data_IF_481641097895
#
_entry.id   IF_481641097895
#
_cell.length_a   1.000
_cell.length_b   1.000
_cell.length_c   1.000
_cell.angle_alpha   90.00
_cell.angle_beta   90.00
_cell.angle_gamma   90.00
#
_symmetry.space_group_name_H-M   'P 1'
#
loop_
_entity.id
_entity.type
_entity.pdbx_description
1 polymer ?
#
# COMPACT_ATOMS: atom_id res chain seq x y z
N UNK A 1 5.52 -14.67 25.95
CA UNK A 1 6.80 -14.39 25.43
C UNK A 1 6.76 -12.75 25.17
N UNK A 2 7.47 -11.96 25.15
CA UNK A 2 7.37 -10.84 25.16
C UNK A 2 7.16 -10.09 23.58
N UNK A 3 6.10 -8.95 23.41
CA UNK A 3 6.17 -8.86 22.50
C UNK A 3 7.40 -8.84 21.23
N UNK A 4 8.44 -8.03 21.75
CA UNK A 4 9.63 -7.92 20.36
C UNK A 4 10.14 -9.25 20.40
N UNK A 5 10.19 -10.15 21.17
CA UNK A 5 10.28 -11.77 20.72
C UNK A 5 9.62 -12.31 19.54
N UNK A 6 8.23 -12.20 19.98
CA UNK A 6 6.85 -12.59 19.32
C UNK A 6 7.20 -12.20 18.11
N UNK A 7 7.51 -10.46 17.47
CA UNK A 7 7.90 -9.49 16.37
C UNK A 7 9.37 -10.45 15.67
N UNK A 8 10.08 -10.68 16.53
CA UNK A 8 11.20 -11.42 16.02
C UNK A 8 11.06 -12.82 15.14
N UNK A 9 10.07 -13.37 15.81
CA UNK A 9 9.75 -14.73 15.22
C UNK A 9 9.12 -14.71 13.84
N UNK A 10 8.13 -13.74 13.82
CA UNK A 10 7.66 -12.86 12.82
C UNK A 10 8.36 -12.65 11.80
N UNK A 11 8.77 -11.80 11.80
CA UNK A 11 9.80 -11.28 10.86
C UNK A 11 10.87 -12.46 10.46
N UNK A 12 11.11 -13.54 10.91
CA UNK A 12 12.10 -14.95 10.73
C UNK A 12 11.31 -15.54 9.58
N UNK A 13 9.91 -16.23 10.32
CA UNK A 13 8.85 -16.86 9.13
C UNK A 13 8.38 -15.52 7.61
N UNK A 14 8.27 -14.80 7.79
CA UNK A 14 7.89 -13.37 6.84
C UNK A 14 8.96 -14.00 5.62
N UNK A 15 10.46 -14.01 5.86
CA UNK A 15 11.67 -14.05 5.18
C UNK A 15 11.45 -15.19 4.34
N UNK A 16 10.80 -16.83 4.17
CA UNK A 16 10.67 -17.84 4.04
C UNK A 16 9.40 -17.59 2.93
N UNK A 17 8.64 -16.78 2.80
CA UNK A 17 7.39 -16.39 2.58
C UNK A 17 6.97 -15.83 0.76
N UNK A 18 6.43 -15.57 0.37
CA UNK A 18 5.68 -15.07 -0.53
C UNK A 18 5.39 -13.76 -0.79
N UNK A 19 6.19 -12.57 -1.27
CA UNK A 19 6.38 -11.10 -0.57
C UNK A 19 4.49 -10.34 -0.44
N UNK A 20 3.72 -10.96 -0.84
CA UNK A 20 2.52 -10.46 -0.54
C UNK A 20 1.67 -10.82 0.97
N UNK A 21 2.13 -12.03 1.16
CA UNK A 21 2.07 -12.76 2.38
C UNK A 21 2.94 -12.08 3.61
N UNK A 22 4.35 -12.22 3.07
CA UNK A 22 5.58 -11.59 3.80
C UNK A 22 5.01 -10.01 4.18
N UNK A 23 4.20 -9.61 3.56
CA UNK A 23 3.67 -7.95 3.87
C UNK A 23 2.42 -8.01 5.21
N UNK A 24 1.53 -9.09 4.81
CA UNK A 24 0.53 -9.08 5.92
C UNK A 24 1.47 -9.69 7.24
N UNK A 25 2.42 -10.56 6.98
CA UNK A 25 2.56 -10.71 8.43
C UNK A 25 3.65 -10.01 9.24
N UNK A 26 4.15 -8.90 8.63
CA UNK A 26 5.19 -7.83 9.00
C UNK A 26 4.61 -6.89 9.42
N UNK A 27 3.24 -6.72 9.12
CA UNK A 27 2.25 -5.26 9.45
C UNK A 27 1.73 -5.73 10.77
N UNK A 28 1.04 -7.40 11.06
CA UNK A 28 0.98 -7.88 11.96
C UNK A 28 2.18 -8.13 13.11
N UNK A 29 3.26 -8.41 12.55
CA UNK A 29 4.81 -8.04 13.68
C UNK A 29 5.02 -6.47 14.29
N UNK A 30 4.33 -5.46 13.18
CA UNK A 30 4.55 -4.14 13.40
C UNK A 30 3.48 -3.64 14.18
N UNK A 31 2.31 -4.03 13.79
CA UNK A 31 1.05 -3.99 14.99
C UNK A 31 1.93 -4.42 16.44
N UNK A 32 2.03 -5.74 16.90
CA UNK A 32 1.90 -5.97 18.00
C UNK A 32 3.10 -5.12 18.87
N UNK A 33 3.81 -4.67 18.31
CA UNK A 33 4.57 -3.79 18.93
C UNK A 33 4.31 -2.35 19.89
N UNK A 34 3.13 -1.83 18.84
CA UNK A 34 2.65 -0.98 19.39
C UNK A 34 1.00 -0.80 20.00
N UNK A 35 0.73 -1.97 20.06
CA UNK A 35 -0.61 -2.56 21.05
C UNK A 35 -0.02 -2.49 22.18
N UNK A 36 -1.21 -1.45 23.36
CA UNK A 36 -1.15 -2.02 24.75
C UNK A 36 -1.53 -3.34 25.15
N UNK A 37 -0.55 -3.56 25.83
CA UNK A 37 -0.68 -4.84 26.99
C UNK A 37 -2.79 -5.42 27.21
N UNK A 38 -3.22 -4.25 28.00
CA UNK A 38 -4.84 -4.06 28.13
C UNK A 38 -5.56 -2.98 27.30
N UNK A 39 -6.51 -3.33 27.03
CA UNK A 39 -8.05 -2.63 27.03
C UNK A 39 -7.52 -1.23 26.83
N UNK A 40 -7.67 0.03 26.71
CA UNK A 40 -7.50 1.44 27.38
C UNK A 40 -8.62 1.80 27.56
N UNK A 41 -9.30 1.82 28.75
CA UNK A 41 -10.95 1.84 29.52
C UNK A 41 -11.45 3.24 29.35
N UNK A 42 -10.74 4.38 29.17
CA UNK A 42 -11.75 5.38 28.05
C UNK A 42 -11.33 5.98 26.65
N UNK A 43 -12.59 5.21 25.88
CA UNK A 43 -12.23 5.62 24.09
C UNK A 43 -12.06 6.83 23.81
N UNK A 44 -12.53 7.74 25.09
CA UNK A 44 -12.52 9.18 24.22
C UNK A 44 -11.46 10.01 24.38
N UNK A 45 -10.35 9.34 25.11
CA UNK A 45 -9.15 10.06 25.12
C UNK A 45 -8.24 9.84 24.12
N UNK A 46 -8.41 9.04 23.55
CA UNK A 46 -7.93 9.01 22.07
C UNK A 46 -8.26 9.99 21.24
N UNK A 47 -7.19 10.59 20.74
CA UNK A 47 -7.15 11.14 19.58
C UNK A 47 -6.89 10.34 18.17
N UNK A 48 -7.42 11.05 16.69
CA UNK A 48 -7.46 10.40 15.59
C UNK A 48 -5.95 10.34 15.52
N UNK A 49 -4.93 10.94 15.42
CA UNK A 49 -3.69 11.08 15.66
C UNK A 49 -3.41 9.36 16.38
N UNK A 50 -3.22 9.47 17.30
CA UNK A 50 -3.06 7.98 18.55
C UNK A 50 -3.48 6.89 17.66
N UNK A 51 -5.05 6.95 17.23
CA UNK A 51 -5.54 5.84 16.33
C UNK A 51 -4.95 5.42 15.34
N UNK A 52 -4.36 6.23 14.33
CA UNK A 52 -3.56 6.24 13.25
C UNK A 52 -1.97 5.68 13.40
N UNK A 53 -1.41 6.18 14.48
CA UNK A 53 -0.38 6.06 14.74
C UNK A 53 0.02 4.47 15.29
N UNK A 54 -0.93 4.58 16.12
CA UNK A 54 -1.21 2.97 17.15
C UNK A 54 -1.33 1.55 16.23
N UNK A 55 -2.57 1.94 15.68
CA UNK A 55 -3.36 0.58 15.43
C UNK A 55 -3.10 0.42 13.45
N UNK A 56 -3.14 2.07 12.96
CA UNK A 56 -3.04 1.60 11.48
C UNK A 56 -1.96 1.58 10.49
N UNK A 57 -1.09 2.71 11.20
CA UNK A 57 0.04 2.98 10.18
C UNK A 57 0.79 1.44 10.49
N UNK A 58 1.06 1.00 11.32
CA UNK A 58 1.87 -0.45 11.34
C UNK A 58 1.47 -1.34 10.70
N UNK A 59 -0.03 -1.67 10.56
CA UNK A 59 -0.51 -2.77 9.44
C UNK A 59 -0.29 -2.18 8.41
N UNK A 60 -0.82 -1.17 7.48
CA UNK A 60 -1.11 -0.27 6.77
C UNK A 60 0.31 -0.20 5.89
N UNK A 61 1.35 0.19 6.24
CA UNK A 61 2.84 0.58 5.73
C UNK A 61 2.93 -0.34 5.34
N UNK A 62 3.27 -1.95 5.83
CA UNK A 62 3.45 -3.35 5.22
C UNK A 62 2.60 -3.49 3.83
N UNK A 63 1.15 -3.40 4.10
CA UNK A 63 0.47 -4.44 3.06
C UNK A 63 0.01 -3.12 1.60
N UNK A 64 0.38 -1.72 2.04
CA UNK A 64 0.09 -0.59 1.01
C UNK A 64 1.37 0.39 0.81
N UNK A 65 2.37 0.07 1.34
CA UNK A 65 3.18 0.81 1.06
C UNK A 65 5.00 -0.06 1.01
N UNK A 66 5.76 -0.20 0.00
CA UNK A 66 7.08 0.04 0.14
C UNK A 66 7.91 1.05 -0.60
N UNK A 67 8.79 1.37 0.22
CA UNK A 67 9.95 2.65 0.18
C UNK A 67 10.62 2.04 -1.59
N UNK A 68 11.14 0.76 -1.83
CA UNK A 68 11.91 0.18 -2.72
C UNK A 68 11.36 0.39 -4.00
N UNK A 69 10.09 0.34 -4.23
CA UNK A 69 8.92 0.57 -5.14
C UNK A 69 8.59 1.48 -5.10
N UNK A 70 9.40 2.75 -4.40
CA UNK A 70 8.68 3.95 -4.21
C UNK A 70 7.26 4.77 -4.54
N UNK A 71 6.56 3.76 -3.05
CA UNK A 71 4.97 3.86 -2.67
C UNK A 71 5.20 4.16 -1.15
N UNK A 72 4.65 5.21 -0.56
CA UNK A 72 4.44 5.56 0.62
C UNK A 72 2.89 5.55 1.43
N UNK A 73 2.61 5.49 2.04
CA UNK A 73 1.81 5.68 2.89
C UNK A 73 2.47 6.99 3.71
N UNK A 74 1.13 7.66 3.71
CA UNK A 74 0.99 8.93 4.38
C UNK A 74 -0.29 9.52 4.90
N UNK A 75 -0.10 10.45 6.46
CA UNK A 75 -0.97 10.83 6.79
C UNK A 75 -1.09 12.55 6.85
N UNK A 76 -1.44 13.24 5.15
CA UNK A 76 -1.42 14.56 5.35
C UNK A 76 -2.11 15.14 6.58
N UNK A 77 -1.08 16.22 6.79
CA UNK A 77 -1.96 17.26 7.67
C UNK A 77 -2.30 18.41 7.17
N UNK A 78 -2.00 18.97 5.85
CA UNK A 78 -2.07 20.00 5.03
C UNK A 78 -3.07 19.45 3.61
N UNK A 79 -3.60 20.39 3.56
CA UNK A 79 -4.06 20.33 1.72
C UNK A 79 -3.51 19.80 1.08
N UNK A 80 -3.36 18.81 0.41
CA UNK A 80 -2.41 18.66 -0.91
C UNK A 80 -2.98 19.15 -1.84
N UNK A 81 -2.07 20.41 -2.95
CA UNK A 81 -2.34 20.82 -4.32
C UNK A 81 -2.93 20.10 -5.01
N UNK A 82 -3.34 18.70 -5.18
CA UNK A 82 -3.94 17.44 -5.74
C UNK A 82 -5.11 17.50 -5.59
N UNK A 83 -5.32 17.13 -4.30
CA UNK A 83 -7.00 16.91 -4.04
C UNK A 83 -7.85 18.28 -3.50
N UNK A 84 -7.65 19.21 -4.28
CA UNK A 84 -8.47 20.61 -4.27
C UNK A 84 -9.54 20.55 -3.48
N UNK A 85 -9.33 21.22 -1.97
CA UNK A 85 -10.56 21.17 -1.39
C UNK A 85 -11.16 20.17 -0.54
N UNK A 86 -10.61 18.97 -0.73
CA UNK A 86 -10.87 17.48 0.17
C UNK A 86 -9.44 16.97 0.48
N UNK A 87 -9.79 16.88 1.90
CA UNK A 87 -8.61 16.08 2.10
C UNK A 87 -8.92 15.15 2.97
N UNK A 88 -8.20 13.49 2.81
CA UNK A 88 -8.18 12.50 2.98
C UNK A 88 -7.49 12.28 4.10
N UNK A 89 -7.72 11.92 5.34
CA UNK A 89 -6.59 11.20 6.36
C UNK A 89 -5.14 10.68 6.32
N UNK A 90 -5.42 9.57 5.32
CA UNK A 90 -4.69 8.91 4.67
C UNK A 90 -4.48 8.70 2.93
N UNK A 91 -2.99 8.88 2.33
CA UNK A 91 -2.77 8.55 0.75
C UNK A 91 -1.72 7.65 0.86
N UNK A 92 -2.28 6.86 -0.19
CA UNK A 92 -0.99 5.90 -0.90
C UNK A 92 -0.33 6.87 -1.96
N UNK A 93 0.94 7.16 -2.04
CA UNK A 93 1.16 7.76 -3.11
C UNK A 93 2.29 7.18 -3.47
N UNK A 94 3.10 7.15 -5.22
CA UNK A 94 4.17 6.98 -5.85
C UNK A 94 4.89 8.22 -5.51
N UNK A 95 6.30 7.96 -5.36
CA UNK A 95 7.14 9.27 -5.05
C UNK A 95 8.20 9.39 -6.10
N UNK A 96 8.05 10.20 -6.70
CA UNK A 96 9.13 10.29 -8.01
C UNK A 96 10.03 11.84 -7.78
N UNK A 97 11.14 11.93 -7.89
CA UNK A 97 12.33 12.25 -8.00
C UNK A 97 12.09 13.31 -6.53
N UNK A 98 11.63 12.81 -5.50
CA UNK A 98 11.59 13.43 -4.17
C UNK A 98 9.67 14.38 -4.11
N UNK A 99 8.93 14.28 -5.13
CA UNK A 99 8.06 15.19 -4.99
C UNK A 99 6.73 13.67 -4.93
N UNK A 100 5.81 14.14 -4.26
CA UNK A 100 4.45 12.96 -4.30
C UNK A 100 3.72 12.34 -5.96
N UNK A 101 4.10 11.95 -6.16
CA UNK A 101 3.59 11.92 -7.85
C UNK A 101 1.71 10.85 -7.64
N UNK A 102 1.11 10.43 -8.38
CA UNK A 102 0.06 10.06 -8.54
C UNK A 102 -0.02 9.13 -7.30
N UNK A 103 -1.66 9.48 -6.95
CA UNK A 103 -2.35 8.92 -5.58
C UNK A 103 -2.61 7.46 -6.13
N UNK A 104 -2.36 6.29 -5.42
CA UNK A 104 -3.09 5.18 -5.66
C UNK A 104 -4.10 4.53 -4.67
N UNK A 105 -4.00 5.01 -3.51
CA UNK A 105 -5.59 5.18 -2.59
C UNK A 105 -5.59 6.04 -1.22
N UNK A 106 -6.87 6.05 -0.88
CA UNK A 106 -7.11 7.07 0.30
C UNK A 106 -7.73 6.21 1.11
N UNK A 107 -7.56 6.40 2.69
CA UNK A 107 -8.22 6.23 3.75
C UNK A 107 -9.06 7.61 4.32
N UNK A 108 -10.04 7.10 4.73
CA UNK A 108 -10.90 8.13 6.09
C UNK A 108 -10.50 7.23 7.50
N UNK A 109 -10.17 8.20 8.94
CA UNK A 109 -10.38 7.59 9.87
C UNK A 109 -11.28 8.40 10.83
N UNK A 110 -12.00 7.64 11.84
CA UNK A 110 -13.08 7.97 12.57
C UNK A 110 -12.66 7.30 13.62
N UNK A 111 -12.69 7.97 15.12
CA UNK A 111 -13.16 7.68 16.33
C UNK A 111 -14.37 6.76 16.13
N UNK A 112 -14.48 5.40 16.59
CA UNK A 112 -15.34 4.51 16.52
C UNK A 112 -16.60 4.65 17.99
N UNK A 113 -16.97 5.82 17.93
CA UNK A 113 -17.15 6.10 19.52
C UNK A 113 -18.50 7.09 19.48
N UNK A 114 -19.33 7.50 20.62
CA UNK A 114 -20.17 7.97 20.36
C UNK A 114 -20.25 9.37 19.32
N UNK A 115 -19.79 10.27 18.77
CA UNK A 115 -19.74 11.26 17.95
C UNK A 115 -19.39 10.57 16.63
N UNK A 116 -19.60 9.71 16.11
CA UNK A 116 -19.60 8.77 14.85
C UNK A 116 -20.99 8.76 14.62
N UNK A 117 -21.64 9.26 13.85
CA UNK A 117 -22.90 9.19 13.30
C UNK A 117 -22.60 9.27 11.77
N UNK A 118 -23.71 8.30 11.31
CA UNK A 118 -23.92 7.78 10.04
C UNK A 118 -24.08 8.55 8.95
N UNK A 119 -24.62 10.19 9.19
CA UNK A 119 -24.08 11.24 8.67
C UNK A 119 -22.65 11.77 7.94
N UNK A 120 -21.94 11.21 9.73
CA UNK A 120 -20.28 11.55 9.26
C UNK A 120 -19.25 10.83 8.28
N UNK A 121 -20.29 9.36 8.63
CA UNK A 121 -19.40 8.18 7.91
C UNK A 121 -20.32 8.04 6.18
N UNK A 122 -21.37 8.52 5.77
CA UNK A 122 -21.69 8.74 4.48
C UNK A 122 -20.89 10.26 3.68
N UNK A 123 -20.63 11.15 4.06
CA UNK A 123 -19.70 12.16 3.89
C UNK A 123 -18.62 11.81 4.09
N UNK A 124 -18.28 10.85 5.11
CA UNK A 124 -16.45 10.35 4.38
C UNK A 124 -16.64 9.25 3.01
N UNK A 125 -17.63 8.51 2.87
CA UNK A 125 -17.63 7.42 1.82
C UNK A 125 -17.78 8.75 0.57
N UNK A 126 -18.50 9.55 0.78
CA UNK A 126 -18.80 10.67 -0.48
C UNK A 126 -17.34 11.26 -1.02
N UNK A 127 -16.38 11.76 0.23
CA UNK A 127 -14.98 12.32 -0.01
C UNK A 127 -14.15 11.53 -0.54
N UNK A 128 -14.19 9.68 0.14
CA UNK A 128 -13.65 8.96 -0.99
C UNK A 128 -13.94 8.90 -2.44
N UNK A 129 -15.41 8.80 -2.54
CA UNK A 129 -15.88 8.45 -3.89
C UNK A 129 -15.41 9.54 -4.84
N UNK A 130 -15.47 10.80 -4.46
CA UNK A 130 -14.68 11.57 -5.24
C UNK A 130 -13.68 11.73 -5.92
N UNK A 131 -12.78 11.39 -4.43
CA UNK A 131 -11.64 11.30 -4.60
C UNK A 131 -10.61 10.24 -5.68
N UNK A 132 -11.55 9.12 -5.49
CA UNK A 132 -11.23 7.90 -6.35
C UNK A 132 -11.53 8.16 -7.91
N UNK A 133 -12.57 8.82 -8.12
CA UNK A 133 -13.29 9.30 -9.41
C UNK A 133 -11.94 10.00 -9.74
N UNK A 134 -12.37 10.75 -9.28
CA UNK A 134 -10.93 12.23 -9.96
C UNK A 134 -9.57 11.33 -9.97
N UNK A 135 -9.30 10.47 -9.04
CA UNK A 135 -7.73 10.06 -9.38
C UNK A 135 -8.10 9.01 -10.54
N UNK A 136 -8.59 8.11 -10.51
CA UNK A 136 -9.15 7.15 -11.82
C UNK A 136 -9.61 8.16 -13.22
N UNK A 137 -9.93 9.17 -13.26
CA UNK A 137 -10.50 10.11 -14.45
C UNK A 137 -8.95 10.36 -14.79
N UNK A 138 -8.09 11.20 -13.85
CA UNK A 138 -6.50 11.66 -14.00
C UNK A 138 -5.67 10.56 -14.37
N UNK A 139 -5.68 9.20 -13.69
CA UNK A 139 -4.44 8.34 -13.95
C UNK A 139 -4.74 7.47 -14.63
N UNK A 140 -5.86 7.20 -14.69
CA UNK A 140 -6.34 5.59 -15.64
C UNK A 140 -6.05 4.44 -14.83
N UNK A 141 -6.04 4.02 -13.52
CA UNK A 141 -5.94 3.12 -12.89
C UNK A 141 -6.99 3.34 -11.91
N UNK A 142 -7.23 2.30 -11.11
CA UNK A 142 -8.05 1.53 -10.04
C UNK A 142 -7.34 2.06 -8.74
N UNK A 143 -8.19 2.85 -8.09
CA UNK A 143 -7.81 3.52 -6.71
C UNK A 143 -8.31 2.61 -5.56
N UNK A 144 -7.31 2.16 -4.53
CA UNK A 144 -8.14 1.32 -3.08
C UNK A 144 -7.83 2.65 -2.29
N UNK A 145 -9.66 2.30 -1.65
CA UNK A 145 -10.43 3.03 -0.79
C UNK A 145 -10.73 2.13 0.41
N UNK A 146 -10.38 2.92 1.78
CA UNK A 146 -10.72 2.13 3.02
C UNK A 146 -11.38 3.10 3.51
N UNK A 147 -12.02 2.74 4.88
CA UNK A 147 -12.51 3.75 5.99
C UNK A 147 -11.82 3.09 7.30
N UNK A 148 -10.82 3.52 7.91
CA UNK A 148 -9.98 2.86 8.47
C UNK A 148 -10.77 1.94 10.04
N UNK A 149 -11.75 2.31 10.47
CA UNK A 149 -12.82 1.41 11.30
C UNK A 149 -13.08 0.03 10.82
N UNK A 150 -12.81 -0.07 8.90
CA UNK A 150 -13.31 -1.37 8.94
C UNK A 150 -12.02 -1.62 7.30
N UNK A 151 -11.14 -2.35 7.26
CA UNK A 151 -10.43 -2.66 6.17
C UNK A 151 -10.87 -3.66 6.00
N UNK A 152 -11.75 -3.87 4.86
CA UNK A 152 -12.94 -4.98 4.23
C UNK A 152 -13.29 -5.45 5.18
N UNK A 153 -14.24 -5.00 6.31
CA UNK A 153 -14.78 -5.52 7.71
C UNK A 153 -14.20 -6.24 8.67
N UNK A 154 -12.60 -5.61 8.64
CA UNK A 154 -11.90 -5.85 9.75
C UNK A 154 -11.44 -5.20 10.79
N UNK A 155 -12.04 -5.50 12.08
CA UNK A 155 -11.67 -4.43 13.32
C UNK A 155 -10.33 -4.83 14.15
N UNK A 156 -9.51 -3.88 13.96
CA UNK A 156 -8.40 -3.98 14.86
C UNK A 156 -8.74 -4.46 15.67
N UNK A 157 -7.12 -4.64 16.75
CA UNK A 157 -7.77 -5.28 18.42
C UNK A 157 -6.62 -3.82 18.92
N UNK A 158 -8.04 -3.69 20.24
CA UNK A 158 -7.21 -2.56 20.58
C UNK A 158 -6.66 -3.02 21.48
N UNK A 159 -6.04 -4.51 21.87
CA UNK A 159 -4.52 -4.50 22.95
C UNK A 159 -4.58 -6.04 22.77
N UNK A 160 -3.09 -6.38 23.04
CA UNK A 160 -2.18 -7.58 23.01
C UNK A 160 -3.23 -8.66 22.88
N UNK A 161 -3.80 -8.70 24.34
CA UNK A 161 -5.16 -9.85 25.03
C UNK A 161 -5.98 -9.90 23.96
N UNK A 162 -6.31 -8.78 22.82
CA UNK A 162 -7.40 -9.40 21.89
C UNK A 162 -6.79 -9.62 20.44
N UNK A 163 -5.64 -9.97 20.31
CA UNK A 163 -4.69 -10.20 19.34
C UNK A 163 -4.94 -11.06 18.25
N UNK A 164 -5.53 -12.29 19.36
CA UNK A 164 -5.76 -13.63 19.04
C UNK A 164 -7.36 -14.07 17.87
N UNK A 165 -7.77 -12.62 18.40
CA UNK A 165 -9.91 -12.43 18.00
C UNK A 165 -9.35 -11.66 16.54
N UNK A 166 -8.41 -10.94 16.37
CA UNK A 166 -7.69 -10.37 15.22
C UNK A 166 -7.07 -11.38 14.28
N UNK A 167 -6.60 -12.39 14.81
CA UNK A 167 -5.31 -13.48 13.98
C UNK A 167 -6.55 -14.13 13.73
N UNK A 168 -7.74 -13.91 12.94
CA UNK A 168 -8.22 -14.83 12.51
C UNK A 168 -7.80 -15.56 10.49
N UNK A 169 -8.33 -16.82 10.64
CA UNK A 169 -8.42 -17.06 8.70
C UNK A 169 -8.81 -16.03 8.09
N UNK A 170 -10.11 -15.60 8.71
CA UNK A 170 -10.41 -14.91 7.87
C UNK A 170 -10.13 -13.58 7.98
N UNK A 171 -9.87 -12.87 8.73
CA UNK A 171 -8.53 -11.28 8.96
C UNK A 171 -7.78 -11.78 7.57
N UNK A 172 -6.73 -13.21 7.78
CA UNK A 172 -5.65 -12.91 7.16
C UNK A 172 -5.93 -12.92 5.71
N UNK A 173 -6.72 -13.79 5.56
CA UNK A 173 -7.28 -13.60 3.99
C UNK A 173 -7.84 -12.61 3.29
N UNK A 174 -8.26 -11.70 4.29
CA UNK A 174 -9.23 -10.21 3.93
C UNK A 174 -8.12 -9.51 3.51
N UNK A 175 -7.05 -9.07 4.80
CA UNK A 175 -5.68 -8.93 4.39
C UNK A 175 -4.63 -8.80 3.02
N UNK A 176 -4.86 -10.39 3.11
CA UNK A 176 -3.90 -10.43 1.79
C UNK A 176 -4.79 -10.66 0.36
N UNK A 177 -6.07 -10.56 0.09
CA UNK A 177 -6.56 -10.00 -0.42
C UNK A 177 -6.57 -8.65 -0.85
N UNK A 178 -6.82 -7.79 0.18
CA UNK A 178 -6.36 -6.14 0.07
C UNK A 178 -5.25 -5.76 -0.35
N UNK A 179 -4.01 -6.40 0.27
CA UNK A 179 -2.26 -6.30 -0.52
C UNK A 179 -2.31 -6.92 -2.02
N UNK A 180 -2.90 -8.22 -2.55
CA UNK A 180 -2.74 -8.49 -3.95
C UNK A 180 -3.82 -7.48 -4.89
N UNK A 181 -5.08 -6.90 -4.24
CA UNK A 181 -5.45 -6.27 -5.46
C UNK A 181 -5.09 -4.72 -5.07
N UNK A 182 -4.03 -3.95 -4.40
CA UNK A 182 -3.45 -3.01 -4.01
C UNK A 182 -2.48 -3.08 -5.15
N UNK A 183 -1.51 -4.51 -4.73
CA UNK A 183 -0.46 -4.08 -5.40
C UNK A 183 -0.67 -4.68 -7.08
N UNK A 184 -1.16 -5.17 -7.61
CA UNK A 184 -1.91 -6.05 -9.09
C UNK A 184 -2.74 -4.86 -9.55
N UNK A 185 -3.96 -4.22 -8.83
CA UNK A 185 -4.68 -3.57 -10.06
C UNK A 185 -4.60 -1.60 -9.35
N UNK A 186 -3.99 -1.28 -8.49
CA UNK A 186 -4.00 -0.19 -8.06
C UNK A 186 -2.18 0.66 -8.44
N UNK A 187 -1.49 -0.47 -8.09
CA UNK A 187 0.07 -0.04 -8.73
C UNK A 187 0.40 -0.81 -10.09
N UNK A 188 0.75 0.28 -11.05
CA UNK A 188 1.08 -0.43 -12.42
C UNK A 188 2.68 0.05 -12.03
N UNK A 189 3.41 -0.73 -11.92
CA UNK A 189 4.65 -0.72 -12.28
C UNK A 189 5.19 0.27 -13.89
N UNK A 190 5.62 1.09 -14.12
CA UNK A 190 6.06 1.88 -14.93
C UNK A 190 5.10 2.00 -16.06
N UNK A 191 3.89 2.33 -15.98
CA UNK A 191 3.12 3.67 -17.31
C UNK A 191 4.24 4.50 -17.32
N UNK A 192 5.33 4.32 -18.14
CA UNK A 192 5.84 5.25 -18.87
C UNK A 192 4.94 6.45 -19.52
N UNK A 193 5.04 7.63 -19.01
CA UNK A 193 4.28 9.00 -19.30
C UNK A 193 4.15 9.26 -20.94
N UNK A 194 2.99 8.69 -21.46
CA UNK A 194 2.65 8.90 -22.47
C UNK A 194 3.22 10.45 -22.81
N UNK A 195 4.25 10.61 -23.67
CA UNK A 195 4.46 11.75 -23.93
C UNK A 195 3.40 12.54 -24.83
N UNK A 196 2.69 13.58 -23.99
CA UNK A 196 1.78 14.19 -24.58
C UNK A 196 2.25 15.38 -24.96
N UNK A 197 2.69 14.96 -26.35
CA UNK A 197 2.89 16.15 -27.11
C UNK A 197 2.43 17.61 -26.70
N UNK A 198 3.11 18.99 -26.57
CA UNK A 198 2.29 20.01 -26.47
C UNK A 198 1.81 20.09 -27.77
N UNK A 199 0.60 20.18 -27.23
CA UNK A 199 -0.43 21.04 -28.40
C UNK A 199 0.12 21.73 -28.83
N UNK A 200 0.57 22.27 -29.99
CA UNK A 200 1.30 23.64 -30.66
C UNK A 200 -0.24 24.35 -31.22
N UNK A 201 -0.87 25.66 -29.94
CA UNK A 201 -1.58 26.59 -29.90
C UNK A 201 -0.81 27.68 -31.13
N UNK A 202 -1.69 27.81 -32.08
CA UNK A 202 -1.39 29.09 -33.20
C UNK A 202 -0.87 29.81 -32.71
N UNK A 203 0.36 30.68 -32.88
CA UNK A 203 0.39 32.31 -32.20
C UNK A 203 -0.39 33.11 -33.49
N UNK A 204 -0.81 34.55 -33.35
CA UNK A 204 -1.54 35.00 -34.01
C UNK A 204 -0.22 35.26 -35.45
N UNK A 205 -0.31 35.29 -36.46
CA UNK A 205 0.50 36.33 -37.52
C UNK A 205 0.29 37.49 -37.53
N UNK A 206 1.73 38.23 -38.04
CA UNK A 206 2.13 39.65 -37.73
C UNK A 206 3.68 39.33 -38.65
N UNK A 207 3.50 39.30 -39.90
CA UNK A 207 4.72 39.41 -40.95
C UNK A 207 4.90 41.07 -40.86
N UNK A 208 6.07 42.12 -40.67
CA UNK A 208 6.49 41.47 -42.44
C UNK A 208 8.05 41.42 -42.42
N UNK A 209 8.72 41.03 -43.29
CA UNK A 209 9.95 41.30 -44.27
C UNK A 209 11.49 41.25 -43.97
N UNK A 210 12.38 40.55 -44.65
CA UNK A 210 13.39 40.74 -45.18
C UNK A 210 14.80 41.14 -44.34
N UNK A 211 16.20 40.21 -44.42
CA UNK A 211 16.92 39.75 -45.17
C UNK A 211 17.65 39.32 -45.02
N UNK A 212 18.27 37.88 -45.51
CA UNK A 212 20.01 36.97 -46.00
C UNK A 212 20.66 37.10 -44.87
N UNK A 213 21.63 35.89 -45.25
CA UNK A 213 21.91 34.96 -45.96
C UNK A 213 23.19 33.89 -44.85
N UNK A 214 23.52 32.55 -46.31
CA UNK A 214 24.69 32.03 -46.28
C UNK A 214 24.84 30.83 -45.09
N UNK A 215 24.55 29.58 -45.77
CA UNK A 215 25.48 28.35 -45.66
C UNK A 215 26.50 28.10 -44.52
N UNK A 216 26.58 26.82 -44.25
CA UNK A 216 26.80 25.77 -44.96
C UNK A 216 26.99 24.47 -44.13
N UNK A 217 27.36 23.09 -44.67
CA UNK A 217 27.33 21.57 -44.34
C UNK A 217 27.87 21.43 -43.63
N UNK A 218 27.71 20.18 -42.70
CA UNK A 218 28.27 19.07 -42.59
C UNK A 218 28.15 18.23 -41.73
N UNK A 219 28.28 16.45 -42.30
CA UNK A 219 28.25 15.34 -42.27
C UNK A 219 28.57 14.86 -40.52
N UNK A 220 28.01 13.34 -40.52
CA UNK A 220 28.86 12.35 -40.09
C UNK A 220 28.33 11.62 -39.04
N UNK A 221 28.06 9.98 -39.20
CA UNK A 221 28.56 9.44 -37.96
C UNK A 221 27.47 9.02 -36.69
N UNK A 222 26.38 8.10 -37.04
CA UNK A 222 26.24 7.05 -35.42
C UNK A 222 27.18 6.16 -35.23
N UNK A 223 27.57 5.97 -33.52
CA UNK A 223 27.59 4.19 -33.64
C UNK A 223 26.44 3.26 -32.57
N UNK A 224 26.57 2.19 -33.14
CA UNK A 224 26.37 0.87 -32.43
C UNK A 224 26.74 1.14 -30.96
N UNK A 225 25.89 0.24 -30.12
CA UNK A 225 26.20 -0.55 -28.96
C UNK A 225 25.78 -1.91 -28.57
N UNK A 226 25.98 -2.46 -28.21
CA UNK A 226 25.46 -3.83 -28.11
C UNK A 226 25.07 -4.25 -26.32
N UNK A 227 23.90 -4.85 -26.23
CA UNK A 227 23.73 -5.27 -24.80
C UNK A 227 24.34 -7.07 -24.50
N UNK A 228 24.70 -6.73 -23.29
CA UNK A 228 24.90 -8.17 -22.55
C UNK A 228 23.99 -8.92 -21.32
N UNK A 229 23.28 -9.78 -22.08
CA UNK A 229 22.71 -10.91 -21.43
C UNK A 229 23.33 -11.51 -20.08
N UNK A 230 22.86 -11.67 -19.05
CA UNK A 230 22.86 -12.21 -17.63
C UNK A 230 22.20 -13.15 -17.08
N UNK A 231 22.39 -14.33 -17.43
CA UNK A 231 21.32 -15.49 -16.61
C UNK A 231 22.21 -15.42 -15.61
N UNK A 232 21.32 -15.75 -14.27
CA UNK A 232 21.96 -16.50 -13.01
C UNK A 232 20.92 -17.78 -12.47
N UNK A 233 21.50 -19.08 -12.01
CA UNK A 233 20.89 -20.37 -11.84
C UNK A 233 20.31 -20.11 -10.54
N UNK A 234 19.45 -20.59 -10.41
CA UNK A 234 18.62 -21.03 -8.72
C UNK A 234 19.17 -22.17 -8.10
N UNK A 235 19.30 -21.87 -6.99
CA UNK A 235 20.09 -23.01 -6.05
C UNK A 235 18.68 -23.36 -4.71
N UNK A 236 17.85 -23.98 -4.70
CA UNK A 236 17.01 -24.30 -3.68
C UNK A 236 17.64 -25.15 -2.63
N UNK A 237 17.11 -24.76 -1.42
CA UNK A 237 17.49 -25.57 -0.24
C UNK A 237 16.25 -26.02 0.53
N UNK A 238 16.49 -27.44 1.02
CA UNK A 238 14.75 -27.37 1.82
C UNK A 238 14.91 -27.24 3.01
N UNK A 239 13.88 -26.34 3.83
CA UNK A 239 14.35 -26.29 4.96
C UNK A 239 13.26 -27.23 5.84
N UNK A 240 13.83 -27.78 6.84
CA UNK A 240 13.18 -29.42 7.60
C UNK A 240 13.24 -28.45 8.78
N UNK A 241 11.57 -28.23 9.43
CA UNK A 241 10.67 -27.92 10.03
C UNK A 241 10.81 -28.60 11.46
N UNK A 242 11.58 -29.85 11.67
CA UNK A 242 11.74 -30.24 12.93
C UNK A 242 11.89 -29.90 14.23
N UNK A 243 12.26 -28.70 14.32
CA UNK A 243 13.20 -28.35 15.20
C UNK A 243 12.30 -26.73 15.91
N UNK A 244 10.92 -27.51 16.36
CA UNK A 244 10.43 -26.27 17.56
C UNK A 244 9.88 -26.90 18.71
N UNK A 245 10.90 -26.77 19.63
CA UNK A 245 9.96 -26.78 21.19
C UNK A 245 9.00 -26.51 21.44
N UNK A 246 8.07 -26.87 21.99
CA UNK A 246 6.58 -26.78 22.39
C UNK A 246 5.84 -25.69 23.76
N UNK A 247 7.20 -24.79 23.72
CA UNK A 247 6.89 -23.91 24.82
C UNK A 247 6.29 -22.43 24.35
N UNK A 248 5.63 -22.57 23.29
CA UNK A 248 4.88 -21.41 22.59
C UNK A 248 3.44 -21.18 23.20
N UNK A 249 2.95 -19.77 23.35
CA UNK A 249 1.78 -19.79 23.15
C UNK A 249 0.79 -20.02 22.54
N UNK A 250 -0.06 -20.77 22.58
CA UNK A 250 -1.59 -21.89 22.22
C UNK A 250 -1.21 -20.56 20.83
N UNK A 251 -1.92 -19.65 20.87
CA UNK A 251 -2.37 -18.47 19.88
C UNK A 251 -1.26 -18.41 19.21
N UNK A 252 -0.12 -18.52 19.58
CA UNK A 252 1.31 -18.14 18.17
C UNK A 252 1.22 -18.98 16.99
N UNK A 253 1.01 -20.66 17.73
CA UNK A 253 1.70 -21.76 17.04
C UNK A 253 0.21 -21.84 16.15
N UNK A 254 -1.20 -21.30 16.38
CA UNK A 254 -2.51 -21.33 15.81
C UNK A 254 -2.11 -20.33 14.64
N UNK A 255 -1.51 -19.03 15.04
CA UNK A 255 -1.31 -18.37 13.56
C UNK A 255 -0.09 -18.91 12.89
N UNK A 256 0.54 -19.43 13.01
CA UNK A 256 1.79 -20.19 12.00
C UNK A 256 1.16 -20.94 11.40
N UNK A 257 0.19 -22.11 11.97
CA UNK A 257 -0.77 -22.94 11.10
C UNK A 257 -1.31 -22.41 10.29
N UNK A 258 -2.40 -21.76 10.38
CA UNK A 258 -3.22 -20.47 10.23
C UNK A 258 -2.14 -19.90 8.65
N UNK A 259 -2.12 -19.20 8.84
CA UNK A 259 -0.52 -18.54 7.94
C UNK A 259 -0.29 -19.96 6.63
N UNK A 260 0.44 -21.17 7.08
CA UNK A 260 0.78 -22.09 6.59
C UNK A 260 -0.44 -22.76 5.91
N UNK A 261 -1.73 -23.06 6.40
CA UNK A 261 -2.43 -23.92 5.76
C UNK A 261 -3.32 -22.45 4.00
N UNK A 262 -3.25 -21.33 4.32
CA UNK A 262 -3.37 -20.83 3.20
C UNK A 262 -2.67 -20.75 2.18
N UNK A 263 -1.81 -21.65 2.20
CA UNK A 263 -1.00 -21.51 0.66
C UNK A 263 -1.10 -23.02 -0.17
N UNK A 264 -2.15 -23.74 0.01
CA UNK A 264 -2.69 -24.67 -0.50
C UNK A 264 -3.87 -24.46 -1.59
N UNK A 265 -4.44 -23.27 -1.48
CA UNK A 265 -5.58 -23.31 -2.40
C UNK A 265 -5.35 -22.56 -3.32
N UNK A 266 -4.53 -20.95 -3.69
CA UNK A 266 -4.22 -20.15 -4.50
C UNK A 266 -3.62 -20.71 -5.93
N UNK A 267 -3.33 -21.53 -6.43
CA UNK A 267 -2.98 -21.76 -7.74
C UNK A 267 -3.88 -22.12 -8.72
N UNK A 268 -5.14 -22.23 -8.82
CA UNK A 268 -6.38 -22.00 -9.67
C UNK A 268 -6.62 -20.85 -9.74
N UNK A 269 -6.60 -19.93 -9.29
CA UNK A 269 -6.83 -18.41 -10.10
C UNK A 269 -6.49 -18.05 -11.17
N UNK A 270 -7.00 -18.41 -12.45
CA UNK A 270 -7.03 -17.87 -13.60
C UNK A 270 -8.28 -17.05 -14.10
N UNK A 271 -7.87 -15.42 -13.67
CA UNK A 271 -9.12 -14.70 -13.53
C UNK A 271 -8.48 -14.37 -15.50
N UNK A 272 -9.59 -15.02 -16.15
CA UNK A 272 -9.79 -14.58 -17.55
C UNK A 272 -10.63 -13.64 -17.97
N UNK A 273 -10.08 -12.75 -18.52
CA UNK A 273 -10.67 -10.86 -18.89
C UNK A 273 -11.87 -11.63 -20.00
N UNK A 274 -13.35 -11.66 -20.10
CA UNK A 274 -13.91 -11.32 -21.72
C UNK A 274 -13.64 -10.13 -22.19
#
# INVERSE_FOLDING_TARGET
MSPKSAKLRLLTLATSMDQFKSNVVEGIADLLVKLPFDPIADKNQFGEVDIQTRYYDPLLSSIVADTTRKVVLRWPNREDTITTGIRPDAIVSTLVQRAFGQSLGFGEVKLGGDNTTNDSLCLDTLKLAVLSRNSVLKYGHPILTFQVNEIGRITLPEALSCLHSFITLKNIRTLLRVTLLFWHCCYQADSSPSVVAPVSTPSPTTSPTTTSSTTTSSTTTSPTTTSPTTTSPKVAFPIDTSTFSPSASPHTTELFQMINNTTSKYRDCSIQYQ
#
